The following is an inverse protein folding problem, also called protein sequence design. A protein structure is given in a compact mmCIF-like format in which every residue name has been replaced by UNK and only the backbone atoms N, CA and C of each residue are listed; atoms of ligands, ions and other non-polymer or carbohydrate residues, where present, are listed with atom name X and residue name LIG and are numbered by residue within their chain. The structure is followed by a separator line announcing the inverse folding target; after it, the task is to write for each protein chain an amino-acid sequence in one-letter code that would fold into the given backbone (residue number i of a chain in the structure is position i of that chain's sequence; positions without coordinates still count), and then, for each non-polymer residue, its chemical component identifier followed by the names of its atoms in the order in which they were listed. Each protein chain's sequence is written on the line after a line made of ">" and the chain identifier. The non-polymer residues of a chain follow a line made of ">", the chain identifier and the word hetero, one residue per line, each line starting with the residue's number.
data_IF_655380173640
#
_entry.id   IF_655380173640
#
_cell.length_a   1.000
_cell.length_b   1.000
_cell.length_c   1.000
_cell.angle_alpha   90.00
_cell.angle_beta   90.00
_cell.angle_gamma   90.00
#
_symmetry.space_group_name_H-M   'P 1'
#
loop_
_entity.id
_entity.type
_entity.pdbx_description
1 polymer ?
#
# COMPACT_ATOMS: atom_id res chain seq x y z
N UNK A 1 12.37 -1.40 -10.67
CA UNK A 1 11.73 -1.78 -9.26
C UNK A 1 11.46 -0.16 -8.44
N UNK A 2 10.54 -0.20 -7.78
CA UNK A 2 9.86 1.11 -7.26
C UNK A 2 10.98 1.01 -6.15
N UNK A 3 10.76 2.29 -5.82
CA UNK A 3 11.36 2.37 -3.96
C UNK A 3 10.58 2.48 -2.94
N UNK A 4 10.41 0.96 -2.83
CA UNK A 4 9.32 0.98 -1.18
C UNK A 4 9.33 1.69 -0.24
N UNK A 5 11.02 2.08 0.34
CA UNK A 5 11.09 3.05 1.05
C UNK A 5 10.70 4.64 1.19
N UNK A 6 10.73 5.08 0.27
CA UNK A 6 9.84 6.52 -0.48
C UNK A 6 8.11 6.10 -0.51
N UNK A 7 8.11 4.82 -1.15
CA UNK A 7 6.76 4.46 -1.21
C UNK A 7 6.10 4.78 0.21
N UNK A 8 6.55 3.81 1.55
CA UNK A 8 5.78 3.74 2.52
C UNK A 8 6.59 5.21 3.07
N UNK A 9 7.52 6.02 2.89
CA UNK A 9 7.01 7.63 3.53
C UNK A 9 5.78 8.85 2.85
N UNK A 10 5.78 8.11 1.66
CA UNK A 10 4.45 8.82 1.25
C UNK A 10 3.32 8.30 1.65
N UNK A 11 3.13 6.68 2.10
CA UNK A 11 1.93 6.29 2.51
C UNK A 11 2.02 7.17 3.86
N UNK A 12 2.39 7.47 4.81
CA UNK A 12 2.53 7.73 6.00
C UNK A 12 1.74 9.06 5.91
N UNK A 13 1.53 9.74 5.35
CA UNK A 13 1.16 11.30 5.06
C UNK A 13 0.18 11.41 4.20
N UNK A 14 0.39 10.40 2.84
CA UNK A 14 -1.04 10.68 1.78
C UNK A 14 -1.65 9.33 1.70
N UNK A 15 -2.93 9.17 0.94
CA UNK A 15 -3.13 8.16 -0.16
C UNK A 15 -2.52 8.36 -0.91
N UNK A 16 -2.28 7.03 -1.01
CA UNK A 16 -1.02 6.94 -2.68
C UNK A 16 -2.05 5.60 -3.44
N UNK A 17 -1.86 6.41 -4.58
CA UNK A 17 -2.47 4.86 -5.72
C UNK A 17 -1.52 4.13 -6.25
N UNK A 18 -1.17 2.61 -5.63
CA UNK A 18 -0.36 1.82 -6.17
C UNK A 18 -0.98 0.84 -6.94
N UNK A 19 -0.19 0.96 -8.30
CA UNK A 19 -0.23 -0.33 -9.59
C UNK A 19 0.87 -1.50 -9.33
N UNK A 20 -0.15 -2.54 -9.21
CA UNK A 20 0.89 -3.80 -8.73
C UNK A 20 -0.11 -4.72 -9.66
N UNK A 21 0.92 -6.26 -9.84
CA UNK A 21 0.44 -7.96 -10.45
C UNK A 21 0.16 -8.47 -9.52
N UNK A 22 -1.32 -8.96 -9.78
CA UNK A 22 -1.58 -10.10 -8.91
C UNK A 22 -0.47 -11.66 -9.21
N UNK A 23 -0.26 -12.19 -7.87
CA UNK A 23 0.59 -13.30 -8.16
C UNK A 23 -0.02 -14.39 -8.60
N UNK A 24 -1.29 -13.90 -8.09
CA UNK A 24 -3.07 -15.24 -8.49
C UNK A 24 -3.01 -15.43 -9.87
N UNK A 25 -3.56 -14.39 -10.56
CA UNK A 25 -3.97 -13.65 -12.18
C UNK A 25 -2.84 -13.46 -13.05
N UNK A 26 -1.91 -12.81 -12.31
CA UNK A 26 -0.82 -12.20 -13.39
C UNK A 26 -1.82 -10.53 -13.93
N UNK A 27 -2.85 -10.44 -13.42
CA UNK A 27 -3.28 -9.31 -13.75
C UNK A 27 -3.12 -8.27 -13.10
N UNK A 28 -3.03 -6.99 -13.62
CA UNK A 28 -2.44 -5.41 -13.24
C UNK A 28 -4.02 -5.12 -12.28
N UNK A 29 -3.88 -4.03 -10.99
CA UNK A 29 -4.65 -4.07 -10.42
C UNK A 29 -3.95 -2.41 -10.40
N UNK A 30 -4.86 -1.20 -9.74
CA UNK A 30 -4.62 -0.21 -9.00
C UNK A 30 -5.75 -0.19 -8.00
N UNK A 31 -4.92 0.21 -6.75
CA UNK A 31 -5.68 0.26 -5.72
C UNK A 31 -5.47 1.30 -4.90
N UNK A 32 -5.63 2.37 -4.20
CA UNK A 32 -5.52 3.50 -3.04
C UNK A 32 -5.45 2.98 -1.58
N UNK A 33 -4.18 3.38 -1.34
CA UNK A 33 -3.92 3.07 0.09
C UNK A 33 -3.36 3.99 0.65
N UNK A 34 -3.23 3.53 2.07
CA UNK A 34 -2.45 4.53 3.28
C UNK A 34 -1.99 3.70 4.54
N UNK A 35 -1.05 4.79 5.13
CA UNK A 35 -0.95 4.45 6.44
C UNK A 35 -0.94 5.66 7.30
N UNK A 36 -1.37 6.74 6.78
CA UNK A 36 -1.89 7.88 7.81
C UNK A 36 -3.36 7.67 8.49
N UNK A 37 -3.17 7.82 9.72
CA UNK A 37 -4.57 7.39 10.59
C UNK A 37 -5.53 8.79 11.02
N UNK A 38 -5.50 8.97 9.89
CA UNK A 38 -6.40 10.34 9.90
C UNK A 38 -7.52 9.69 8.42
N UNK A 39 -6.89 9.17 7.43
CA UNK A 39 -7.60 8.15 6.48
C UNK A 39 -8.32 6.92 6.58
N UNK A 40 -8.05 6.76 8.05
CA UNK A 40 -8.54 5.14 8.51
C UNK A 40 -9.23 5.34 9.27
N UNK A 41 -10.64 4.21 9.20
CA UNK A 41 -12.05 3.95 10.28
C UNK A 41 -11.28 3.23 11.21
N UNK A 42 -10.36 2.38 11.96
CA UNK A 42 -9.82 1.23 12.54
C UNK A 42 -8.99 1.99 12.95
N UNK A 43 -8.00 1.43 14.52
CA UNK A 43 -7.18 2.03 14.92
C UNK A 43 -5.98 1.15 14.14
N UNK A 44 -4.73 1.57 14.02
CA UNK A 44 -3.42 1.40 13.79
C UNK A 44 -3.07 0.52 14.64
N UNK A 45 -3.09 -0.63 14.91
CA UNK A 45 -2.28 -1.24 16.01
C UNK A 45 -0.88 -1.99 15.23
N UNK A 46 -1.07 -2.16 14.09
CA UNK A 46 0.18 -3.49 13.19
C UNK A 46 0.89 -2.30 12.43
N UNK A 47 2.48 -1.70 13.01
CA UNK A 47 3.11 -1.68 12.22
C UNK A 47 4.27 -2.06 11.93
N UNK A 48 4.57 -3.91 12.58
CA UNK A 48 5.37 -4.65 11.59
C UNK A 48 5.37 -4.72 10.45
N UNK A 49 6.41 -4.68 9.80
CA UNK A 49 6.99 -4.65 8.48
C UNK A 49 7.65 -5.74 7.82
N UNK A 50 7.09 -7.39 8.15
CA UNK A 50 7.95 -7.89 7.88
C UNK A 50 8.68 -8.50 6.37
N UNK A 51 9.87 -8.43 6.45
CA UNK A 51 10.15 -8.80 4.80
C UNK A 51 10.31 -7.88 3.89
N UNK A 52 9.54 -8.77 2.91
CA UNK A 52 9.88 -8.08 1.94
C UNK A 52 8.05 -7.57 1.56
N UNK A 53 7.53 -8.00 2.50
CA UNK A 53 5.93 -7.31 2.06
C UNK A 53 5.75 -5.70 2.71
N UNK A 54 4.78 -4.93 2.19
CA UNK A 54 4.37 -3.86 2.76
C UNK A 54 3.12 -3.98 2.65
N UNK A 55 2.79 -3.73 4.49
CA UNK A 55 1.44 -4.01 5.34
C UNK A 55 1.07 -2.20 4.78
N UNK A 56 -0.48 -2.14 4.38
CA UNK A 56 -0.97 -0.80 3.91
C UNK A 56 -2.59 -0.85 3.92
N UNK A 57 -3.02 -0.23 4.74
CA UNK A 57 -4.67 0.15 4.41
C UNK A 57 -5.11 0.27 3.41
N UNK A 58 -6.04 -0.39 2.53
CA UNK A 58 -6.97 -0.53 1.87
C UNK A 58 -8.33 0.97 1.76
N UNK A 59 -7.77 1.84 1.43
CA UNK A 59 -8.82 3.11 1.72
C UNK A 59 -10.59 2.57 0.97
N UNK A 60 -10.11 2.00 -0.09
CA UNK A 60 -11.40 1.86 -1.14
C UNK A 60 -11.99 0.58 0.04
N UNK A 61 -11.65 -0.28 0.29
CA UNK A 61 -12.20 -1.79 0.71
C UNK A 61 -12.50 -1.56 2.07
N UNK A 62 -11.39 -0.54 2.96
CA UNK A 62 -11.48 -0.44 3.96
C UNK A 62 -10.68 -1.85 4.87
N UNK A 63 -9.61 -1.84 4.71
CA UNK A 63 -8.83 -3.42 4.88
C UNK A 63 -7.51 -3.22 4.75
N UNK A 64 -6.95 -3.73 5.89
CA UNK A 64 -5.21 -4.09 5.95
C UNK A 64 -5.01 -5.34 4.61
N UNK A 65 -3.90 -4.79 3.98
CA UNK A 65 -3.37 -5.87 2.44
C UNK A 65 -2.08 -5.98 3.03
N UNK A 66 -1.47 -6.97 2.59
CA UNK A 66 0.18 -7.16 2.54
C UNK A 66 0.43 -7.13 1.01
N UNK A 67 1.24 -6.06 0.33
CA UNK A 67 1.73 -6.40 -1.00
C UNK A 67 2.98 -6.39 -0.54
N UNK A 68 3.40 -7.02 -2.03
CA UNK A 68 4.88 -7.93 -2.28
C UNK A 68 5.78 -6.92 -2.54
N UNK A 69 6.81 -6.87 -2.57
CA UNK A 69 7.39 -5.86 -3.09
C UNK A 69 7.49 -5.45 -4.34
N UNK A 70 7.84 -6.45 -5.01
CA UNK A 70 8.76 -6.73 -5.99
C UNK A 70 7.34 -6.80 -7.63
N UNK A 71 6.09 -7.06 -6.60
CA UNK A 71 5.01 -7.15 -7.44
C UNK A 71 4.19 -6.03 -7.74
N UNK A 72 4.76 -4.51 -6.85
CA UNK A 72 4.53 -2.91 -7.21
C UNK A 72 5.31 -2.78 -8.36
N UNK A 73 4.39 -1.78 -8.94
CA UNK A 73 4.72 -1.60 -10.44
C UNK A 73 4.79 0.08 -10.45
N UNK A 74 4.31 0.41 -10.15
CA UNK A 74 4.40 2.09 -9.73
C UNK A 74 3.55 2.81 -8.87
N UNK A 75 3.54 3.44 -8.18
CA UNK A 75 2.62 4.25 -7.57
C UNK A 75 2.64 5.93 -7.70
N UNK A 76 1.44 6.48 -7.52
CA UNK A 76 1.57 7.84 -7.68
C UNK A 76 0.01 8.59 -6.34
N UNK A 77 1.04 9.43 -5.74
CA UNK A 77 0.49 10.50 -4.65
C UNK A 77 -0.85 11.19 -4.85
N UNK A 78 -2.40 10.57 -4.44
CA UNK A 78 -3.45 11.32 -4.82
C UNK A 78 -3.82 12.34 -3.81
N UNK A 79 -3.55 12.26 -2.32
CA UNK A 79 -4.12 13.31 -1.75
C UNK A 79 -2.70 13.19 -0.50
#
# INVERSE_FOLDING_TARGET
>A
MVDTQKLRQKLETNIVLIRFQSLKSGKEYEREYTLCEKYMNIPNHIRNQAGDKLLCYDVEFQKWEDLQEDTIIKFTVVQ
#
